data_IF_011968760165
#
_entry.id   IF_011968760165
#
_cell.length_a   1.000
_cell.length_b   1.000
_cell.length_c   1.000
_cell.angle_alpha   90.00
_cell.angle_beta   90.00
_cell.angle_gamma   90.00
#
_symmetry.space_group_name_H-M   'P 1'
#
loop_
_entity.id
_entity.type
_entity.pdbx_description
1 polymer ?
#
# COMPACT_ATOMS: atom_id res chain seq x y z
N UNK A 1 -12.69 -2.75 19.42
CA UNK A 1 -12.72 -2.92 18.01
C UNK A 1 -12.41 -2.97 16.76
N UNK A 2 -13.08 -3.61 16.12
CA UNK A 2 -12.38 -3.63 15.02
C UNK A 2 -11.66 -2.34 14.38
N UNK A 3 -10.62 -2.46 14.08
CA UNK A 3 -10.14 -1.73 13.23
C UNK A 3 -9.96 -1.83 11.98
N UNK A 4 -10.27 -1.14 11.45
CA UNK A 4 -10.93 -0.96 10.11
C UNK A 4 -9.97 -1.85 8.62
N UNK A 5 -8.55 -1.60 9.37
CA UNK A 5 -7.79 -2.32 8.61
C UNK A 5 -7.04 -3.70 9.33
N UNK A 6 -7.78 -4.84 9.86
CA UNK A 6 -7.61 -5.87 10.24
C UNK A 6 -8.89 -7.15 10.24
N UNK A 7 -8.85 -8.13 9.58
CA UNK A 7 -9.69 -8.90 9.62
C UNK A 7 -9.18 -10.74 10.15
N UNK A 8 -10.00 -11.29 10.73
CA UNK A 8 -9.56 -12.64 11.13
C UNK A 8 -10.13 -13.69 10.56
N UNK A 9 -9.38 -14.83 10.32
CA UNK A 9 -9.66 -16.04 10.20
C UNK A 9 -9.27 -17.02 11.09
N UNK A 10 -10.18 -18.23 11.68
CA UNK A 10 -9.93 -19.10 12.34
C UNK A 10 -8.91 -20.28 11.52
N UNK A 11 -9.52 -20.38 10.40
CA UNK A 11 -8.64 -21.39 9.85
C UNK A 11 -7.84 -20.49 8.38
N UNK A 12 -7.16 -21.36 7.60
CA UNK A 12 -7.16 -20.87 6.45
C UNK A 12 -8.06 -21.78 5.57
N UNK A 13 -8.90 -20.75 4.73
CA UNK A 13 -10.18 -21.22 3.34
C UNK A 13 -9.50 -22.34 2.86
N UNK A 14 -10.27 -22.86 2.25
CA UNK A 14 -10.15 -24.02 1.12
C UNK A 14 -9.76 -23.01 -0.08
N UNK A 15 -10.90 -21.99 -0.23
CA UNK A 15 -10.54 -21.83 -1.24
C UNK A 15 -10.41 -19.86 -1.31
N UNK A 16 -8.85 -20.01 -1.84
CA UNK A 16 -8.24 -18.86 -1.34
C UNK A 16 -8.92 -17.28 -1.38
N UNK A 17 -9.55 -17.41 -2.39
CA UNK A 17 -10.56 -16.26 -3.19
C UNK A 17 -10.97 -15.69 -1.73
N UNK A 18 -11.95 -16.41 -1.18
CA UNK A 18 -12.41 -16.05 0.61
C UNK A 18 -11.68 -14.31 1.01
N UNK A 19 -9.96 -14.70 1.15
CA UNK A 19 -9.40 -14.13 1.97
C UNK A 19 -8.69 -13.16 0.96
N UNK A 20 -8.62 -13.30 -0.64
CA UNK A 20 -8.00 -12.26 -1.70
C UNK A 20 -8.56 -11.78 -1.77
N UNK A 21 -9.57 -11.43 -1.42
CA UNK A 21 -10.40 -10.06 -1.51
C UNK A 21 -10.18 -8.78 -0.84
N UNK A 22 -9.83 -9.58 0.81
CA UNK A 22 -9.27 -8.60 1.77
C UNK A 22 -8.05 -8.05 1.23
N UNK A 23 -6.90 -9.36 0.61
CA UNK A 23 -5.85 -8.98 0.59
C UNK A 23 -5.68 -7.49 -0.56
N UNK A 24 -6.27 -7.82 -2.03
CA UNK A 24 -6.44 -6.87 -3.02
C UNK A 24 -7.12 -5.24 -2.27
N UNK A 25 -8.09 -5.98 -1.41
CA UNK A 25 -8.59 -4.45 -0.69
C UNK A 25 -7.84 -3.74 0.16
N UNK A 26 -7.07 -4.51 0.53
CA UNK A 26 -5.85 -3.41 1.93
C UNK A 26 -4.70 -2.73 0.90
N UNK A 27 -4.45 -3.59 0.02
CA UNK A 27 -3.48 -3.17 -1.32
C UNK A 27 -3.93 -2.00 -2.22
N UNK A 28 -5.20 -1.69 -2.40
CA UNK A 28 -5.99 -0.26 -2.77
C UNK A 28 -6.41 0.61 -2.09
N UNK A 29 -6.57 0.34 -0.77
CA UNK A 29 -6.56 1.39 0.19
C UNK A 29 -5.46 1.83 1.27
N UNK A 30 -4.70 1.72 2.39
CA UNK A 30 -3.96 2.05 3.12
C UNK A 30 -3.26 1.31 3.74
N UNK A 31 -3.49 -0.02 3.34
CA UNK A 31 -2.97 -1.33 3.72
C UNK A 31 -3.89 -2.14 5.08
N UNK A 32 -3.64 -2.92 5.34
CA UNK A 32 -4.20 -3.80 6.60
C UNK A 32 -3.72 -5.24 6.96
N UNK A 33 -4.02 -5.85 8.07
CA UNK A 33 -3.28 -7.16 8.13
C UNK A 33 -4.42 -8.16 8.31
N UNK A 34 -3.99 -9.30 7.65
CA UNK A 34 -5.01 -10.59 8.15
C UNK A 34 -4.78 -11.43 9.17
N UNK A 35 -5.42 -12.00 10.17
CA UNK A 35 -4.51 -12.71 11.25
C UNK A 35 -5.30 -14.29 11.17
N UNK A 36 -4.41 -15.53 10.64
CA UNK A 36 -5.24 -16.44 10.76
C UNK A 36 -4.50 -16.97 11.89
N UNK A 37 -5.82 -18.10 12.45
CA UNK A 37 -5.59 -19.08 13.78
C UNK A 37 -6.59 -18.32 15.11
N UNK A 38 -7.55 -17.35 14.52
CA UNK A 38 -8.45 -16.34 15.53
C UNK A 38 -9.64 -16.63 15.14
N UNK A 39 -10.88 -16.89 16.34
CA UNK A 39 -11.98 -16.68 15.30
C UNK A 39 -12.32 -15.05 15.20
N UNK A 40 -13.25 -14.84 14.12
CA UNK A 40 -13.48 -13.97 14.30
C UNK A 40 -14.93 -12.98 15.10
N UNK A 41 -15.33 -13.99 15.43
CA UNK A 41 -16.80 -13.04 16.17
C UNK A 41 -15.75 -12.61 17.63
N UNK A 42 -16.26 -14.35 18.38
CA UNK A 42 -14.99 -14.61 19.65
C UNK A 42 -13.98 -13.84 19.71
N UNK A 43 -13.38 -13.42 19.10
CA UNK A 43 -11.44 -13.13 19.00
C UNK A 43 -10.71 -14.26 19.72
N UNK A 44 -11.37 -15.56 19.85
CA UNK A 44 -10.89 -16.85 20.70
C UNK A 44 -9.95 -16.89 19.86
N UNK A 45 -8.57 -17.48 20.18
CA UNK A 45 -7.24 -17.83 19.49
C UNK A 45 -7.14 -19.47 19.57
N UNK A 46 -7.48 -19.63 18.89
CA UNK A 46 -6.93 -20.98 18.03
C UNK A 46 -5.69 -21.75 17.92
N UNK A 47 -5.15 -20.73 16.99
CA UNK A 47 -3.84 -21.15 16.08
C UNK A 47 -3.69 -22.24 15.55
N UNK A 48 -2.46 -22.43 15.04
CA UNK A 48 -1.76 -23.50 14.23
C UNK A 48 -1.27 -24.52 15.17
N UNK A 49 -0.73 -25.99 14.71
CA UNK A 49 0.18 -26.75 15.04
C UNK A 49 1.42 -26.44 14.61
N UNK A 50 2.58 -26.20 15.49
CA UNK A 50 3.37 -25.93 15.26
C UNK A 50 4.34 -26.63 13.36
N UNK A 51 3.84 -27.78 13.45
CA UNK A 51 4.22 -28.53 12.40
C UNK A 51 3.66 -27.98 11.24
N UNK A 52 2.18 -27.56 10.96
CA UNK A 52 1.77 -27.22 10.04
C UNK A 52 2.16 -25.69 9.55
N UNK A 53 2.49 -24.89 10.58
CA UNK A 53 2.74 -23.60 10.59
C UNK A 53 2.86 -23.46 9.23
N UNK A 54 4.43 -23.22 8.71
CA UNK A 54 5.69 -23.20 7.51
C UNK A 54 4.90 -23.32 6.70
N UNK A 55 4.26 -24.97 6.25
CA UNK A 55 3.53 -25.11 5.05
C UNK A 55 2.04 -24.28 4.95
N UNK A 56 1.45 -23.56 5.79
CA UNK A 56 0.16 -22.56 5.87
C UNK A 56 0.97 -21.63 5.29
N UNK A 57 1.48 -20.96 6.45
CA UNK A 57 2.70 -19.80 5.47
C UNK A 57 2.81 -19.90 4.30
N UNK A 58 3.86 -20.73 3.45
CA UNK A 58 4.09 -20.67 2.30
C UNK A 58 3.37 -20.92 1.42
N UNK A 59 1.87 -21.49 1.66
CA UNK A 59 0.37 -21.66 1.10
C UNK A 59 -0.51 -20.11 1.02
N UNK A 60 -0.45 -19.59 2.29
CA UNK A 60 -0.67 -18.37 2.03
C UNK A 60 0.32 -16.94 1.18
N UNK A 61 1.37 -16.98 1.63
CA UNK A 61 2.37 -16.73 0.46
C UNK A 61 2.51 -16.65 -1.08
N UNK A 62 2.00 -18.08 -1.58
CA UNK A 62 2.40 -18.43 -2.77
C UNK A 62 1.05 -17.73 -3.36
N UNK A 63 -0.25 -17.93 -2.57
CA UNK A 63 -1.77 -17.50 -3.22
C UNK A 63 -2.03 -16.48 -3.76
N UNK A 64 -1.38 -15.64 -2.65
CA UNK A 64 -1.09 -14.26 -2.87
C UNK A 64 -0.57 -13.67 -4.05
N UNK A 65 1.11 -14.05 -3.98
CA UNK A 65 1.75 -13.57 -5.21
C UNK A 65 1.34 -14.07 -6.71
N UNK A 66 0.37 -15.09 -6.60
CA UNK A 66 0.00 -15.56 -8.10
C UNK A 66 -1.49 -15.69 -8.58
N UNK A 67 -2.00 -15.11 -7.50
CA UNK A 67 -3.37 -14.74 -7.58
C UNK A 67 -3.94 -13.16 -7.59
N UNK A 68 -2.90 -12.21 -7.48
CA UNK A 68 -3.08 -10.71 -7.95
C UNK A 68 -2.16 -10.11 -8.64
N UNK A 69 -2.49 -9.30 -9.23
CA UNK A 69 -2.00 -8.25 -10.53
C UNK A 69 -2.55 -6.39 -10.04
N UNK A 70 -2.10 -5.88 -10.04
CA UNK A 70 0.21 -6.51 -9.82
C UNK A 70 0.42 -7.21 -8.63
N UNK A 71 1.80 -7.64 -8.66
CA UNK A 71 2.01 -8.56 -7.60
C UNK A 71 1.83 -7.74 -6.46
N UNK A 72 1.33 -8.36 -5.11
CA UNK A 72 1.13 -8.25 -3.83
C UNK A 72 2.03 -9.39 -3.42
N UNK A 73 3.05 -8.58 -2.55
CA UNK A 73 4.25 -9.26 -1.88
C UNK A 73 3.82 -9.26 -0.35
N UNK A 74 3.38 -10.08 0.84
CA UNK A 74 2.77 -10.21 1.79
C UNK A 74 4.14 -9.85 2.75
N UNK A 75 4.32 -9.11 4.13
CA UNK A 75 4.95 -9.45 5.25
C UNK A 75 4.49 -10.54 5.92
N UNK A 76 4.60 -11.56 6.34
CA UNK A 76 4.31 -12.23 6.87
C UNK A 76 5.10 -12.71 8.51
N UNK A 77 4.49 -12.72 9.90
CA UNK A 77 4.61 -12.89 11.26
C UNK A 77 3.64 -13.78 11.70
N UNK A 78 4.89 -14.77 12.76
CA UNK A 78 4.47 -15.55 13.59
C UNK A 78 4.21 -15.16 14.85
N UNK A 79 2.86 -15.30 15.63
CA UNK A 79 2.72 -15.39 17.03
C UNK A 79 2.41 -16.24 18.28
N UNK A 80 3.37 -17.04 18.57
CA UNK A 80 2.96 -18.18 19.27
C UNK A 80 2.24 -17.93 20.87
N UNK A 81 1.82 -18.65 21.84
CA UNK A 81 0.59 -18.73 22.48
C UNK A 81 -0.02 -20.38 22.78
N UNK A 82 0.36 -20.31 24.33
CA UNK A 82 -0.17 -21.64 24.53
C UNK A 82 0.21 -23.07 23.61
N UNK A 83 1.30 -22.88 23.16
CA UNK A 83 2.16 -23.76 21.57
C UNK A 83 0.94 -24.21 20.97
N UNK A 84 0.69 -23.14 20.32
CA UNK A 84 0.14 -22.83 18.78
C UNK A 84 0.56 -21.60 18.57
N UNK A 85 0.13 -21.67 17.10
CA UNK A 85 0.57 -20.42 16.48
C UNK A 85 -0.07 -19.90 15.69
N UNK A 86 -0.53 -18.72 15.48
CA UNK A 86 -1.30 -17.63 14.51
C UNK A 86 -0.06 -17.34 13.52
N UNK A 87 -0.82 -16.69 12.55
CA UNK A 87 -0.18 -16.29 11.10
C UNK A 87 -0.78 -15.30 11.14
N UNK A 88 0.17 -13.81 11.17
CA UNK A 88 -0.23 -13.02 10.78
C UNK A 88 0.11 -12.52 9.66
N UNK A 89 -0.52 -11.94 8.57
CA UNK A 89 -0.38 -11.54 6.79
C UNK A 89 -0.34 -9.77 7.37
N UNK A 90 0.36 -9.12 7.07
CA UNK A 90 0.25 -7.78 6.75
C UNK A 90 0.44 -7.52 5.31
N UNK A 91 -0.60 -6.82 4.68
CA UNK A 91 -0.55 -6.01 3.19
C UNK A 91 -0.16 -4.83 3.37
N UNK A 92 0.57 -4.04 2.61
CA UNK A 92 1.20 -2.62 2.85
C UNK A 92 0.42 -1.77 1.17
N UNK A 93 -0.04 -0.90 1.32
CA UNK A 93 -0.64 0.05 0.51
C UNK A 93 0.16 -0.05 -0.85
N UNK A 94 -0.52 -0.54 -1.51
CA UNK A 94 0.04 -0.71 -3.04
C UNK A 94 0.37 0.21 -3.62
N UNK A 95 1.84 0.61 -4.81
CA UNK A 95 1.32 1.81 -5.31
C UNK A 95 1.14 2.14 -6.58
N UNK A 96 0.77 0.58 -7.45
CA UNK A 96 0.34 0.53 -8.74
C UNK A 96 -0.83 0.42 -9.00
N UNK A 97 -1.85 0.70 -7.96
CA UNK A 97 -3.33 0.68 -7.80
C UNK A 97 -3.91 0.84 -9.32
N UNK A 98 -4.97 0.19 -10.15
CA UNK A 98 -5.36 -0.69 -9.03
C UNK A 98 -5.16 -2.63 -8.67
N UNK A 99 -5.30 -2.95 -7.73
CA UNK A 99 -4.79 -4.17 -7.77
C UNK A 99 -6.46 -4.90 -7.61
N UNK A 100 -5.70 -5.76 -8.92
CA UNK A 100 -7.17 -6.97 -8.42
C UNK A 100 -6.95 -8.73 -8.70
N UNK A 101 -8.15 -9.41 -8.77
CA UNK A 101 -7.49 -10.72 -8.50
C UNK A 101 -7.88 -11.26 -9.98
N UNK A 102 -6.38 -11.85 -10.57
CA UNK A 102 -6.44 -12.25 -11.87
C UNK A 102 -7.51 -12.99 -12.49
N UNK A 103 -7.94 -13.99 -12.09
CA UNK A 103 -9.03 -14.88 -12.49
C UNK A 103 -10.66 -14.30 -12.57
N UNK A 104 -10.66 -12.90 -11.76
CA UNK A 104 -11.92 -12.29 -11.85
C UNK A 104 -11.27 -11.28 -13.10
N UNK A 105 -10.56 -10.88 -13.66
CA UNK A 105 -10.06 -9.37 -14.39
C UNK A 105 -10.13 -8.55 -13.77
N UNK A 106 -9.56 -6.87 -14.25
CA UNK A 106 -9.48 -5.78 -13.54
C UNK A 106 -11.10 -5.77 -13.42
N UNK A 107 -12.12 -5.59 -14.31
CA UNK A 107 -13.97 -5.52 -14.13
C UNK A 107 -14.33 -5.58 -12.99
N UNK A 108 -14.10 -7.12 -12.72
CA UNK A 108 -14.69 -8.04 -11.53
C UNK A 108 -13.84 -8.41 -10.07
N UNK A 109 -12.43 -8.01 -10.41
CA UNK A 109 -11.57 -7.85 -9.55
C UNK A 109 -11.00 -7.35 -8.49
N UNK A 110 -11.55 -5.83 -8.69
CA UNK A 110 -10.88 -5.21 -8.25
C UNK A 110 -11.44 -4.41 -6.74
N UNK A 111 -11.26 -5.10 -5.71
CA UNK A 111 -11.83 -5.04 -3.95
C UNK A 111 -11.13 -3.54 -3.50
N UNK A 112 -12.45 -3.16 -2.96
CA UNK A 112 -12.03 -1.96 -1.25
C UNK A 112 -12.45 -2.22 -0.46
N UNK A 113 -11.59 -1.29 0.79
CA UNK A 113 -12.02 -1.37 1.99
C UNK A 113 -13.35 -0.07 2.55
N UNK A 114 -14.72 -0.32 2.37
CA UNK A 114 -15.49 0.70 3.33
C UNK A 114 -15.51 0.43 4.48
N UNK A 115 -15.72 1.59 5.50
CA UNK A 115 -16.05 1.54 6.41
C UNK A 115 -15.86 -0.21 7.47
N UNK A 116 -14.74 -0.61 6.78
CA UNK A 116 -14.65 -2.11 7.75
C UNK A 116 -15.11 -3.45 6.84
N UNK A 117 -15.73 -3.15 5.55
CA UNK A 117 -16.30 -4.40 4.99
C UNK A 117 -14.83 -4.47 3.38
N UNK A 118 -15.11 -5.48 3.28
CA UNK A 118 -14.48 -5.79 1.69
C UNK A 118 -15.86 -5.49 0.68
N UNK A 119 -15.77 -4.78 -0.40
CA UNK A 119 -16.96 -4.57 -1.54
C UNK A 119 -15.90 -4.47 -3.00
N UNK A 120 -16.72 -4.56 -4.12
CA UNK A 120 -16.00 -4.87 -5.33
C UNK A 120 -16.56 -3.25 -5.69
N UNK A 121 -15.29 -2.59 -6.16
CA UNK A 121 -14.94 -1.72 -6.66
C UNK A 121 -16.39 -1.23 -7.72
N UNK A 122 -16.98 0.30 -7.99
CA UNK A 122 -17.40 0.53 -9.01
C UNK A 122 -16.38 0.93 -10.08
N UNK A 123 -17.18 1.17 -11.39
CA UNK A 123 -16.31 1.88 -12.32
C UNK A 123 -15.52 3.34 -11.84
N UNK A 124 -16.67 3.88 -11.12
CA UNK A 124 -15.80 5.28 -10.54
C UNK A 124 -14.91 5.14 -9.81
N UNK A 125 -14.81 4.42 -8.83
CA UNK A 125 -13.84 3.81 -7.87
C UNK A 125 -12.41 3.19 -8.77
N UNK A 126 -12.50 2.24 -9.46
CA UNK A 126 -11.55 1.67 -10.35
C UNK A 126 -10.79 3.16 -11.74
N UNK A 127 -11.70 4.34 -11.77
CA UNK A 127 -10.92 5.19 -12.42
C UNK A 127 -10.57 6.26 -11.20
N UNK A 128 -10.60 6.25 -9.99
CA UNK A 128 -9.61 6.89 -9.27
C UNK A 128 -8.72 6.39 -8.98
N UNK A 129 -8.63 4.71 -8.63
CA UNK A 129 -7.87 3.51 -7.96
C UNK A 129 -6.38 4.33 -9.19
N UNK A 130 -7.06 4.13 -10.47
CA UNK A 130 -6.50 4.39 -11.89
C UNK A 130 -5.26 5.62 -11.80
N UNK A 131 -6.50 6.54 -11.60
CA UNK A 131 -5.57 8.21 -11.56
C UNK A 131 -4.13 8.11 -10.21
N UNK A 132 -4.95 7.68 -9.07
CA UNK A 132 -3.65 7.76 -8.24
C UNK A 132 -2.37 6.82 -8.29
N UNK A 133 -2.51 5.63 -8.70
CA UNK A 133 -1.63 4.83 -9.52
C UNK A 133 -0.96 5.41 -10.41
N UNK A 134 -1.51 6.38 -11.48
CA UNK A 134 -0.86 6.86 -12.56
C UNK A 134 -0.04 8.15 -11.56
N UNK A 135 -0.70 8.93 -10.81
CA UNK A 135 0.06 10.30 -10.41
C UNK A 135 1.72 9.96 -9.79
N UNK A 136 1.25 8.95 -8.76
CA UNK A 136 2.20 8.09 -8.14
C UNK A 136 3.69 8.36 -8.78
N UNK A 137 3.53 7.40 -10.35
CA UNK A 137 4.42 6.82 -11.54
C UNK A 137 4.75 8.62 -12.39
N UNK A 138 4.24 9.55 -11.72
CA UNK A 138 4.29 10.82 -13.11
C UNK A 138 5.26 11.27 -11.81
N UNK A 139 5.41 11.77 -11.31
CA UNK A 139 6.77 12.22 -10.16
C UNK A 139 7.50 11.95 -10.09
N UNK A 140 7.84 10.02 -10.44
CA UNK A 140 8.83 9.60 -10.82
C UNK A 140 9.44 9.21 -12.00
N UNK A 141 8.73 10.06 -12.90
CA UNK A 141 9.25 10.04 -14.20
C UNK A 141 9.95 11.58 -14.93
N UNK A 142 10.89 11.43 -15.63
CA UNK A 142 12.19 12.11 -15.62
C UNK A 142 10.96 12.96 -17.27
N UNK A 143 10.67 14.32 -16.72
CA UNK A 143 9.86 15.25 -17.83
C UNK A 143 11.01 15.28 -19.50
N UNK A 144 11.29 14.16 -20.08
CA UNK A 144 11.70 13.81 -21.33
C UNK A 144 11.13 14.91 -22.57
N UNK A 145 10.26 15.56 -21.93
CA UNK A 145 9.67 16.52 -22.95
C UNK A 145 10.04 17.39 -23.22
N UNK A 146 10.58 18.33 -21.54
CA UNK A 146 11.11 19.84 -21.78
C UNK A 146 12.86 19.70 -21.45
N UNK A 147 13.39 20.60 -22.58
CA UNK A 147 14.81 20.72 -23.00
C UNK A 147 15.12 21.53 -21.62
N UNK A 148 15.35 21.58 -20.77
CA UNK A 148 15.38 22.80 -19.60
C UNK A 148 17.25 23.34 -20.15
N UNK A 149 16.75 24.82 -20.71
CA UNK A 149 17.95 25.60 -20.84
C UNK A 149 18.81 25.92 -19.40
N UNK A 150 20.18 25.95 -19.85
CA UNK A 150 21.12 27.21 -18.28
C UNK A 150 20.36 28.39 -18.04
N UNK A 151 19.63 28.99 -19.16
CA UNK A 151 18.77 30.21 -18.89
C UNK A 151 18.03 30.25 -18.22
N UNK A 152 16.93 28.91 -17.73
CA UNK A 152 15.95 28.55 -17.14
C UNK A 152 15.97 28.46 -15.96
N UNK A 153 17.29 27.74 -15.75
CA UNK A 153 17.80 27.51 -14.06
C UNK A 153 18.16 28.81 -13.49
N UNK A 154 18.91 29.78 -14.29
CA UNK A 154 19.36 30.82 -13.86
C UNK A 154 18.19 32.06 -13.85
N UNK A 155 17.12 31.84 -14.42
CA UNK A 155 15.80 32.59 -14.10
C UNK A 155 15.31 32.24 -12.79
N UNK A 156 15.59 30.54 -12.51
CA UNK A 156 14.47 30.40 -11.14
C UNK A 156 15.46 30.11 -10.39
N UNK A 157 16.84 30.23 -10.40
CA UNK A 157 17.65 30.29 -9.37
C UNK A 157 17.50 32.14 -8.84
N UNK A 158 17.19 32.76 -9.91
CA UNK A 158 17.13 34.59 -9.66
C UNK A 158 15.91 34.51 -8.81
N UNK A 159 14.97 34.14 -8.98
CA UNK A 159 13.69 34.32 -8.62
C UNK A 159 13.66 33.77 -7.37
N UNK A 160 14.30 32.43 -6.85
CA UNK A 160 14.18 31.86 -5.55
C UNK A 160 15.05 32.78 -4.13
N UNK A 161 16.01 33.51 -5.12
CA UNK A 161 16.84 34.41 -4.58
C UNK A 161 16.01 35.48 -4.36
N UNK A 162 15.62 36.01 -4.66
CA UNK A 162 14.71 37.52 -4.64
C UNK A 162 13.63 37.09 -3.78
N UNK A 163 13.12 35.87 -3.48
CA UNK A 163 12.24 35.62 -2.75
C UNK A 163 12.24 35.39 -1.46
N UNK A 164 13.87 34.94 -1.28
CA UNK A 164 14.21 34.46 -0.09
C UNK A 164 15.22 35.35 0.99
N UNK A 165 15.33 36.44 0.07
CA UNK A 165 15.54 37.57 0.10
C UNK A 165 14.26 39.03 0.79
N UNK A 166 13.15 38.18 0.17
CA UNK A 166 12.24 39.21 0.43
C UNK A 166 11.28 38.53 2.07
N UNK A 167 11.82 37.57 2.25
CA UNK A 167 11.03 36.43 3.60
C UNK A 167 12.52 36.38 4.67
N UNK A 168 13.53 36.93 4.17
CA UNK A 168 14.65 36.53 5.21
C UNK A 168 14.01 38.19 6.31
N UNK A 169 14.41 37.52 7.62
CA UNK A 169 14.18 38.41 8.90
C UNK A 169 14.97 38.78 9.90
N UNK A 170 16.70 38.58 9.36
CA UNK A 170 17.74 39.24 9.62
C UNK A 170 18.38 39.21 8.68
N UNK A 171 19.43 40.46 9.04
CA UNK A 171 20.22 41.35 7.77
C UNK A 171 21.28 39.78 7.55
N UNK A 172 21.58 38.89 8.23
CA UNK A 172 22.59 38.00 8.54
C UNK A 172 22.48 37.04 7.65
N UNK A 173 20.90 36.72 7.50
CA UNK A 173 20.38 35.50 6.68
C UNK A 173 20.24 36.26 5.03
N UNK A 174 20.00 37.80 5.16
CA UNK A 174 19.94 38.49 4.04
C UNK A 174 21.83 38.64 3.39
N UNK A 175 22.26 38.74 4.34
CA UNK A 175 24.00 38.77 3.63
C UNK A 175 24.24 37.34 3.19
N UNK A 176 23.98 36.15 4.11
CA UNK A 176 23.93 34.72 3.83
C UNK A 176 23.46 33.98 2.29
N UNK A 177 22.26 35.09 1.68
CA UNK A 177 21.66 34.36 0.66
C UNK A 177 22.15 35.51 -0.88
N UNK A 178 22.94 36.24 -0.50
CA UNK A 178 23.77 37.53 -1.49
C UNK A 178 25.16 36.68 -1.94
N UNK A 179 25.48 35.97 -0.99
CA UNK A 179 26.49 35.35 -1.26
C UNK A 179 26.83 33.93 -1.47
N UNK A 180 25.45 33.58 -2.17
CA UNK A 180 25.37 31.97 -2.31
C UNK A 180 25.60 32.37 -4.26
N UNK A 181 26.81 31.81 -4.73
CA UNK A 181 27.37 32.07 -5.94
C UNK A 181 26.57 31.06 -7.03
N UNK A 182 25.80 31.74 -7.80
CA UNK A 182 24.71 31.44 -8.88
C UNK A 182 25.29 31.16 -10.19
#
# INVERSE_FOLDING_TARGET
GESKNIEFKERLPEKSIKYMKSVVAFSNGGGGKIVFGVVDDTKEFVGFPKEDVFRVMDAIANAISDSCEPAIIPDITLQDFGGKTAIIVEIFEGRQRPYYIKSLGKENGVFVRVSGTTRLADEAMIKELTFEGSNRHFDQTLCTGWKIAKSDISALCKDMKKQALKNALTDEQKTAIRNVGI
#
